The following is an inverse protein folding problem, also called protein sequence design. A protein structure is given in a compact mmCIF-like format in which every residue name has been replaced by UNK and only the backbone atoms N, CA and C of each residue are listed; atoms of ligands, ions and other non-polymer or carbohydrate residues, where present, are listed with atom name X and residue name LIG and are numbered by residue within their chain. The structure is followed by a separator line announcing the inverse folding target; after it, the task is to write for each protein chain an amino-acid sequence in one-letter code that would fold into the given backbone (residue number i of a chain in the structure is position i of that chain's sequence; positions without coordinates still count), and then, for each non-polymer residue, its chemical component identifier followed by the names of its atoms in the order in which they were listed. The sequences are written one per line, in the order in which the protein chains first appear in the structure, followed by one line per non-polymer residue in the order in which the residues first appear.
data_IF_070900070764
#
_entry.id   IF_070900070764
#
_cell.length_a   1.000
_cell.length_b   1.000
_cell.length_c   1.000
_cell.angle_alpha   90.00
_cell.angle_beta   90.00
_cell.angle_gamma   90.00
#
_symmetry.space_group_name_H-M   'P 1'
#
loop_
_entity.id
_entity.type
_entity.pdbx_description
1 polymer ?
#
# COMPACT_ATOMS: atom_id res chain seq x y z
N UNK A 1 -2.87 -9.27 -14.64
CA UNK A 1 -1.40 -9.00 -14.74
C UNK A 1 -0.55 -9.54 -16.00
N UNK A 2 0.01 -9.01 -16.51
CA UNK A 2 1.59 -9.94 -17.69
C UNK A 2 2.19 -10.12 -16.87
N UNK A 3 2.28 -11.74 -17.32
CA UNK A 3 2.76 -12.90 -16.75
C UNK A 3 4.62 -12.97 -16.89
N UNK A 4 4.98 -12.73 -18.01
CA UNK A 4 6.58 -12.22 -18.29
C UNK A 4 6.99 -10.60 -17.51
N UNK A 5 7.71 -10.67 -16.65
CA UNK A 5 7.98 -9.63 -16.23
C UNK A 5 9.47 -9.49 -15.33
N UNK A 6 10.60 -8.44 -15.16
CA UNK A 6 11.95 -7.91 -14.62
C UNK A 6 11.39 -8.01 -13.00
N UNK A 7 12.45 -8.90 -12.87
CA UNK A 7 12.66 -8.86 -11.19
C UNK A 7 12.13 -7.65 -10.76
N UNK A 8 12.53 -6.56 -11.38
CA UNK A 8 12.65 -5.01 -10.62
C UNK A 8 11.40 -4.55 -10.52
N UNK A 9 10.73 -4.77 -11.77
CA UNK A 9 9.01 -4.49 -11.72
C UNK A 9 7.96 -5.74 -10.59
N UNK A 10 8.55 -6.81 -10.44
CA UNK A 10 7.78 -7.87 -9.48
C UNK A 10 8.19 -7.26 -7.99
N UNK A 11 9.29 -6.98 -7.91
CA UNK A 11 9.87 -5.94 -6.35
C UNK A 11 8.97 -4.61 -6.28
N UNK A 12 8.82 -3.46 -7.09
CA UNK A 12 8.14 -2.83 -7.12
C UNK A 12 6.38 -3.24 -6.50
N UNK A 13 5.90 -3.86 -7.54
CA UNK A 13 4.24 -4.52 -7.89
C UNK A 13 4.17 -5.40 -6.13
N UNK A 14 5.28 -6.23 -5.35
CA UNK A 14 5.28 -6.80 -4.49
C UNK A 14 5.56 -5.69 -2.84
N UNK A 15 6.13 -4.60 -3.26
CA UNK A 15 5.94 -3.30 -2.12
C UNK A 15 4.93 -2.78 -2.10
N UNK A 16 4.29 -2.50 -2.91
CA UNK A 16 2.87 -1.52 -3.59
C UNK A 16 1.73 -2.48 -3.00
N UNK A 17 1.64 -3.77 -3.03
CA UNK A 17 0.84 -4.65 -2.69
C UNK A 17 0.92 -4.62 -0.50
N UNK A 18 1.99 -4.78 -0.34
CA UNK A 18 2.47 -4.84 1.25
C UNK A 18 2.32 -3.44 1.50
N UNK A 19 2.58 -2.42 1.20
CA UNK A 19 1.54 -0.73 1.36
C UNK A 19 0.25 -0.48 1.32
N UNK A 20 -0.57 -1.48 0.62
CA UNK A 20 -2.03 -1.06 0.52
C UNK A 20 -2.85 -1.94 1.86
N UNK A 21 -2.58 -1.61 2.74
CA UNK A 21 -3.41 -2.18 4.40
C UNK A 21 -3.86 -0.90 4.75
N UNK A 22 -4.80 -1.36 5.88
CA UNK A 22 -5.11 -1.14 6.93
C UNK A 22 -4.22 -0.67 7.60
N UNK A 23 -4.69 1.16 8.93
CA UNK A 23 -3.11 0.94 9.91
C UNK A 23 -3.84 -0.26 10.97
N UNK A 24 -3.05 -0.68 11.77
CA UNK A 24 -3.44 -1.50 13.02
C UNK A 24 -4.09 -1.23 13.76
N UNK A 25 -4.97 -1.68 14.86
CA UNK A 25 -6.06 -1.66 15.53
C UNK A 25 -5.31 -0.39 16.74
N UNK A 26 -4.12 -1.23 17.43
CA UNK A 26 -3.08 -0.70 18.10
C UNK A 26 -2.57 0.57 18.09
N UNK A 27 -2.00 0.84 16.97
CA UNK A 27 -1.35 2.06 16.42
C UNK A 27 -2.82 3.02 16.89
N UNK A 28 -3.36 3.06 16.96
CA UNK A 28 -4.97 4.14 17.46
C UNK A 28 -5.18 4.56 18.43
N UNK A 29 -4.53 3.59 18.89
CA UNK A 29 -4.44 3.03 20.54
C UNK A 29 -3.27 4.27 21.66
N UNK A 30 -2.29 4.63 20.57
CA UNK A 30 -1.43 5.68 21.32
C UNK A 30 -2.18 6.74 21.65
N UNK A 31 -1.24 7.26 22.54
CA UNK A 31 -1.36 8.57 23.08
C UNK A 31 -0.64 9.46 21.96
N UNK A 32 -1.30 10.88 22.15
CA UNK A 32 -1.22 11.86 20.87
C UNK A 32 -1.35 11.28 19.25
N UNK A 33 -1.39 10.64 19.14
CA UNK A 33 -1.59 10.26 17.57
C UNK A 33 -2.89 11.00 17.08
N UNK A 34 -2.32 11.50 15.86
CA UNK A 34 -3.26 12.18 15.14
C UNK A 34 -3.95 11.74 13.49
N UNK A 35 -2.84 10.71 13.37
CA UNK A 35 -3.51 9.21 12.18
C UNK A 35 -4.30 8.47 12.48
N UNK A 36 -5.75 8.18 11.81
CA UNK A 36 -6.70 7.60 12.05
C UNK A 36 -6.79 6.61 11.16
N UNK A 37 -6.31 7.19 9.78
CA UNK A 37 -6.09 5.93 8.95
C UNK A 37 -5.41 6.59 7.38
N UNK A 38 -5.33 4.94 6.65
CA UNK A 38 -3.83 4.90 5.82
C UNK A 38 -4.23 5.86 4.64
N UNK A 39 -4.02 7.38 4.71
CA UNK A 39 -4.55 7.92 3.37
C UNK A 39 -3.69 8.01 2.14
N UNK A 40 -2.64 7.02 1.77
CA UNK A 40 -2.20 6.52 0.86
C UNK A 40 -2.27 5.11 0.69
N UNK A 41 -3.74 4.99 0.94
CA UNK A 41 -3.95 2.94 0.71
C UNK A 41 -4.21 3.37 -1.26
N UNK A 42 -4.46 2.72 -1.16
CA UNK A 42 -4.34 2.79 -3.04
C UNK A 42 -5.55 1.66 -3.91
N UNK A 43 -6.44 1.76 -4.38
CA UNK A 43 -7.28 0.98 -5.00
C UNK A 43 -7.13 1.20 -6.54
N UNK A 44 -6.74 -0.33 -7.12
CA UNK A 44 -6.09 -0.73 -7.86
C UNK A 44 -7.35 -0.08 -9.64
N UNK A 45 -8.67 0.08 -9.32
CA UNK A 45 -9.25 0.60 -10.59
C UNK A 45 -9.30 2.08 -10.00
N UNK A 46 -9.03 2.88 -9.58
CA UNK A 46 -9.27 4.57 -8.84
C UNK A 46 -7.93 4.91 -9.36
N UNK A 47 -6.56 4.21 -9.06
CA UNK A 47 -5.14 5.06 -9.41
C UNK A 47 -4.49 3.80 -9.67
N UNK A 48 -3.74 3.80 -10.68
CA UNK A 48 -2.72 2.84 -11.13
C UNK A 48 -1.68 3.31 -10.97
N UNK A 49 -0.57 2.30 -10.99
CA UNK A 49 0.42 2.55 -10.54
C UNK A 49 1.60 3.07 -12.05
N UNK A 50 2.31 3.87 -11.79
CA UNK A 50 3.52 4.37 -12.93
C UNK A 50 4.61 4.22 -12.74
N UNK A 51 4.21 2.52 -13.17
CA UNK A 51 5.80 2.00 -12.62
C UNK A 51 6.50 1.25 -14.48
#
# INVERSE_FOLDING_TARGET
MPSQKTFRTKVKLAKAQKQNRPIPNWFRMKADNKIQYNAKRRHWRRTKLNI
#
